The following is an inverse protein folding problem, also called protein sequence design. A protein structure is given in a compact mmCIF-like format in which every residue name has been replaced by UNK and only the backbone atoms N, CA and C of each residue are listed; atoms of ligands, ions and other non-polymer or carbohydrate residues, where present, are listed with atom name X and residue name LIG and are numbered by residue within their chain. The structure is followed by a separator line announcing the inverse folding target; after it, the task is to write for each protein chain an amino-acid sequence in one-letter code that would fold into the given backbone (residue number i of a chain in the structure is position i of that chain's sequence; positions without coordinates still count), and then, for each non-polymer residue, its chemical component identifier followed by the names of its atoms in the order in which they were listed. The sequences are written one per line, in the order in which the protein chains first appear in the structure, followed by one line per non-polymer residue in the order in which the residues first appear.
data_IF_459661377370
#
_entry.id   IF_459661377370
#
_cell.length_a   1.000
_cell.length_b   1.000
_cell.length_c   1.000
_cell.angle_alpha   90.00
_cell.angle_beta   90.00
_cell.angle_gamma   90.00
#
_symmetry.space_group_name_H-M   'P 1'
#
loop_
_entity.id
_entity.type
_entity.pdbx_description
1 polymer ?
#
# COMPACT_ATOMS: atom_id res chain seq x y z
N UNK A 1 3.14 -13.49 -0.54
CA UNK A 1 1.92 -13.24 -1.49
C UNK A 1 1.18 -14.38 -1.81
N UNK A 2 0.34 -14.69 -1.99
CA UNK A 2 -0.08 -16.30 -2.38
C UNK A 2 -0.77 -15.54 -4.21
N UNK A 3 0.28 -16.88 -5.04
CA UNK A 3 0.19 -16.94 -6.23
C UNK A 3 -0.89 -18.33 -6.35
N UNK A 4 -1.31 -18.29 -7.38
CA UNK A 4 -1.74 -19.38 -8.20
C UNK A 4 -1.67 -20.32 -9.12
N UNK A 5 -1.10 -21.28 -9.12
CA UNK A 5 -0.12 -22.13 -10.43
C UNK A 5 -1.82 -23.39 -10.61
N UNK A 6 -1.84 -23.39 -11.37
CA UNK A 6 -2.48 -24.52 -11.94
C UNK A 6 -3.80 -25.17 -10.73
N UNK A 7 -4.77 -23.36 -10.45
CA UNK A 7 -5.63 -23.42 -9.55
C UNK A 7 -5.58 -24.12 -7.80
N UNK A 8 -3.43 -24.33 -7.62
CA UNK A 8 -3.36 -24.78 -6.38
C UNK A 8 -2.61 -23.15 -5.85
N UNK A 9 -3.38 -22.88 -5.00
CA UNK A 9 -2.36 -21.78 -4.25
C UNK A 9 -1.50 -22.06 -3.90
N UNK A 10 -0.26 -21.42 -3.97
CA UNK A 10 0.92 -21.43 -3.91
C UNK A 10 1.23 -20.23 -2.78
N UNK A 11 2.03 -20.93 -1.70
CA UNK A 11 2.17 -19.07 -0.71
C UNK A 11 3.72 -19.23 -1.24
N UNK A 12 3.45 -17.94 -1.77
CA UNK A 12 5.04 -18.24 -2.60
C UNK A 12 5.52 -16.77 -1.41
N UNK A 13 7.03 -17.17 -0.68
CA UNK A 13 7.35 -16.14 0.14
C UNK A 13 8.11 -15.20 -0.81
N UNK A 14 7.65 -13.68 -0.24
CA UNK A 14 7.71 -12.06 -0.46
C UNK A 14 9.08 -11.86 -1.64
N UNK A 15 10.25 -12.55 -0.92
CA UNK A 15 11.16 -12.74 -1.36
C UNK A 15 11.58 -13.49 -3.04
N UNK A 16 10.41 -14.82 -3.30
CA UNK A 16 10.55 -15.47 -4.67
C UNK A 16 9.76 -14.69 -5.46
N UNK A 17 8.98 -13.57 -5.35
CA UNK A 17 7.93 -12.49 -6.41
C UNK A 17 9.53 -11.84 -6.76
N UNK A 18 10.02 -11.87 -5.99
CA UNK A 18 10.73 -10.97 -6.65
C UNK A 18 12.16 -11.20 -7.64
N UNK A 19 12.04 -12.64 -8.13
CA UNK A 19 13.16 -13.87 -9.06
C UNK A 19 13.02 -12.45 -10.00
N UNK A 20 14.40 -11.48 -10.25
CA UNK A 20 15.10 -11.10 -11.41
C UNK A 20 15.89 -11.76 -11.78
N UNK A 21 16.43 -12.49 -12.92
CA UNK A 21 17.45 -13.16 -13.35
C UNK A 21 18.12 -12.62 -14.16
N UNK A 22 19.38 -11.68 -14.00
CA UNK A 22 20.56 -10.97 -14.62
C UNK A 22 21.23 -11.86 -16.21
N UNK A 23 20.09 -12.49 -16.44
CA UNK A 23 20.59 -13.49 -17.38
C UNK A 23 21.57 -14.44 -17.55
N UNK A 24 22.18 -14.46 -15.67
CA UNK A 24 23.31 -15.18 -15.06
C UNK A 24 22.82 -15.91 -13.82
N UNK A 25 21.55 -15.89 -14.15
CA UNK A 25 20.65 -16.65 -12.82
C UNK A 25 21.20 -15.99 -11.49
N UNK A 26 20.94 -15.10 -11.13
CA UNK A 26 21.02 -14.47 -10.08
C UNK A 26 19.61 -14.02 -9.65
N UNK A 27 19.31 -14.25 -8.32
CA UNK A 27 17.88 -13.52 -7.74
C UNK A 27 18.02 -12.51 -6.40
N UNK A 28 17.06 -11.61 -6.58
CA UNK A 28 16.86 -10.52 -5.70
C UNK A 28 16.25 -10.83 -4.33
N UNK A 29 17.22 -11.14 -3.32
CA UNK A 29 16.63 -11.58 -1.70
C UNK A 29 17.66 -12.59 -1.55
N UNK A 30 16.98 -12.54 0.40
CA UNK A 30 17.58 -13.61 1.16
C UNK A 30 16.43 -14.81 1.35
N UNK A 31 16.97 -16.06 0.80
CA UNK A 31 16.17 -17.24 0.85
C UNK A 31 16.18 -17.03 2.73
N UNK A 32 14.87 -17.83 3.09
CA UNK A 32 14.61 -18.16 4.46
C UNK A 32 14.33 -19.33 5.12
N UNK A 33 14.13 -19.99 3.78
CA UNK A 33 13.05 -21.60 3.39
C UNK A 33 14.59 -22.47 3.17
N UNK A 34 14.29 -23.87 4.14
CA UNK A 34 15.15 -24.91 3.56
C UNK A 34 14.99 -25.03 2.60
N UNK A 35 14.25 -25.34 1.71
CA UNK A 35 13.48 -25.61 0.33
C UNK A 35 13.08 -24.54 -0.52
N UNK A 36 13.78 -24.16 -1.54
CA UNK A 36 14.06 -22.81 -2.22
C UNK A 36 13.45 -23.34 -3.92
N UNK A 37 12.08 -22.74 -4.33
CA UNK A 37 11.69 -23.41 -5.31
C UNK A 37 11.77 -22.16 -6.29
N UNK A 38 12.69 -22.07 -7.29
CA UNK A 38 12.55 -20.89 -8.19
C UNK A 38 11.79 -21.13 -9.26
N UNK A 39 11.02 -20.34 -9.40
CA UNK A 39 10.04 -20.14 -10.63
C UNK A 39 10.62 -19.16 -11.13
N UNK A 40 11.11 -19.17 -12.80
CA UNK A 40 11.71 -19.12 -13.61
C UNK A 40 10.63 -18.36 -14.72
N UNK A 41 10.65 -17.26 -15.06
CA UNK A 41 9.56 -16.65 -16.12
C UNK A 41 10.21 -15.62 -17.24
N UNK A 42 10.18 -16.31 -18.73
CA UNK A 42 10.90 -15.05 -19.31
C UNK A 42 10.30 -14.03 -19.20
N UNK A 43 9.02 -13.64 -19.36
CA UNK A 43 8.01 -12.32 -18.89
C UNK A 43 8.53 -11.70 -18.29
N UNK A 44 8.96 -12.02 -17.12
CA UNK A 44 9.78 -11.06 -15.59
C UNK A 44 10.42 -10.11 -16.38
N UNK A 45 9.94 -8.66 -16.02
CA UNK A 45 11.44 -7.92 -16.28
C UNK A 45 12.26 -7.92 -16.03
N UNK A 46 13.70 -7.41 -16.64
CA UNK A 46 14.96 -7.07 -15.52
C UNK A 46 14.45 -6.21 -14.57
N UNK A 47 14.71 -6.21 -13.46
CA UNK A 47 15.03 -4.67 -12.54
C UNK A 47 16.11 -4.99 -11.85
N UNK A 48 16.95 -3.19 -12.11
CA UNK A 48 18.04 -3.31 -11.34
C UNK A 48 17.89 -3.40 -9.55
N UNK A 49 19.13 -3.99 -9.01
CA UNK A 49 19.13 -4.19 -7.73
C UNK A 49 20.94 -4.71 -7.47
N UNK A 50 21.06 -4.01 -6.28
CA UNK A 50 22.22 -4.79 -5.77
C UNK A 50 22.44 -6.00 -5.35
N UNK A 51 20.86 -6.01 -4.95
CA UNK A 51 21.02 -7.51 -3.90
C UNK A 51 20.23 -8.76 -5.01
N UNK A 52 21.22 -9.56 -4.87
CA UNK A 52 21.96 -10.72 -5.62
C UNK A 52 22.51 -11.89 -5.41
N UNK A 53 20.95 -13.38 -5.81
CA UNK A 53 21.85 -14.37 -5.22
C UNK A 53 22.16 -15.26 -6.55
N UNK A 54 22.91 -16.47 -6.23
CA UNK A 54 23.62 -17.20 -7.19
C UNK A 54 22.61 -18.40 -7.07
N UNK A 55 22.32 -18.66 -8.56
CA UNK A 55 21.58 -20.01 -8.90
C UNK A 55 21.63 -21.42 -8.19
N UNK A 56 22.55 -21.56 -7.79
CA UNK A 56 23.14 -22.56 -7.04
C UNK A 56 22.19 -22.67 -5.74
N UNK A 57 22.16 -21.59 -5.29
CA UNK A 57 21.48 -21.47 -3.90
C UNK A 57 19.73 -21.99 -4.22
N UNK A 58 19.18 -22.15 -5.08
CA UNK A 58 17.97 -22.90 -5.31
C UNK A 58 17.96 -24.52 -5.27
N UNK A 59 16.95 -24.98 -4.26
CA UNK A 59 16.54 -26.40 -4.28
C UNK A 59 16.15 -27.09 -5.51
N UNK A 60 15.33 -25.96 -6.26
CA UNK A 60 14.28 -26.64 -7.71
C UNK A 60 14.54 -25.48 -8.65
N UNK A 61 14.43 -25.47 -9.53
CA UNK A 61 14.01 -24.44 -10.68
C UNK A 61 13.60 -25.22 -11.24
N UNK A 62 12.61 -24.07 -11.49
CA UNK A 62 10.67 -24.31 -12.47
C UNK A 62 10.62 -23.20 -13.80
N UNK A 63 10.68 -23.63 -14.99
CA UNK A 63 10.67 -22.86 -15.92
C UNK A 63 9.61 -22.38 -16.44
N UNK A 64 9.22 -21.42 -16.42
CA UNK A 64 7.76 -21.06 -17.00
C UNK A 64 7.73 -19.78 -17.94
N UNK A 65 7.27 -20.58 -19.27
CA UNK A 65 6.59 -19.26 -20.31
C UNK A 65 5.01 -18.67 -20.37
N UNK A 66 4.97 -18.10 -19.20
CA UNK A 66 3.40 -17.32 -18.80
C UNK A 66 3.22 -16.29 -18.96
N UNK A 67 1.70 -15.55 -19.55
CA UNK A 67 2.32 -14.21 -19.16
C UNK A 67 1.76 -13.48 -17.39
N UNK A 68 2.65 -12.64 -17.15
CA UNK A 68 2.34 -12.21 -16.16
C UNK A 68 1.00 -11.44 -15.71
N UNK A 69 0.47 -11.60 -14.28
CA UNK A 69 -1.19 -11.55 -14.12
C UNK A 69 -0.62 -9.94 -14.28
N UNK A 70 -2.11 -9.69 -15.09
CA UNK A 70 -2.41 -8.33 -15.24
C UNK A 70 -3.44 -7.79 -14.49
N UNK A 71 -3.21 -6.63 -13.91
CA UNK A 71 -4.09 -5.83 -12.89
C UNK A 71 -4.85 -4.38 -14.04
N UNK A 72 -6.26 -4.76 -14.28
CA UNK A 72 -6.39 -3.33 -15.34
C UNK A 72 -6.60 -2.32 -14.53
N UNK A 73 -6.52 -1.18 -14.68
CA UNK A 73 -6.52 0.36 -14.34
C UNK A 73 -8.19 0.54 -14.54
N UNK A 74 -9.29 1.01 -13.26
CA UNK A 74 -10.33 1.14 -13.35
C UNK A 74 -10.35 2.89 -13.24
N UNK A 75 -11.04 3.26 -13.95
CA UNK A 75 -11.90 4.88 -13.75
C UNK A 75 -12.22 5.34 -12.31
N UNK A 76 -11.27 6.28 -11.55
CA UNK A 76 -11.94 6.46 -10.36
C UNK A 76 -13.01 6.82 -9.94
N UNK A 77 -14.25 6.11 -8.93
CA UNK A 77 -15.59 6.35 -8.88
C UNK A 77 -15.62 8.15 -8.04
N UNK A 78 -16.18 9.04 -8.24
CA UNK A 78 -16.38 10.36 -7.62
C UNK A 78 -16.05 10.06 -5.89
N UNK A 79 -16.19 9.25 -5.58
CA UNK A 79 -15.90 8.97 -3.89
C UNK A 79 -14.49 9.33 -3.92
N UNK A 80 -13.60 8.35 -4.47
CA UNK A 80 -12.14 8.14 -4.64
C UNK A 80 -11.76 9.11 -5.08
N UNK A 81 -12.68 9.82 -6.07
CA UNK A 81 -11.52 11.51 -6.77
C UNK A 81 -11.25 12.23 -5.48
N UNK A 82 -12.60 12.38 -4.64
CA UNK A 82 -12.54 12.90 -3.28
C UNK A 82 -11.47 12.59 -2.32
N UNK A 83 -11.55 11.34 -1.85
CA UNK A 83 -10.29 10.96 -1.46
C UNK A 83 -8.67 11.28 -1.65
N UNK A 84 -8.46 11.11 -2.84
CA UNK A 84 -7.94 11.95 -3.71
C UNK A 84 -7.42 13.13 -3.59
N UNK A 85 -8.25 13.92 -3.86
CA UNK A 85 -8.17 15.16 -3.49
C UNK A 85 -7.46 15.44 -2.27
N UNK A 86 -8.33 15.75 -1.18
CA UNK A 86 -8.43 15.59 0.49
C UNK A 86 -6.54 15.12 0.49
N UNK A 87 -6.03 14.28 -0.07
CA UNK A 87 -4.77 13.50 0.46
C UNK A 87 -3.27 14.35 -0.51
N UNK A 88 -3.93 14.57 -1.67
CA UNK A 88 -2.85 15.97 -2.97
C UNK A 88 -3.11 16.88 -1.84
N UNK A 89 -3.92 17.71 -1.44
CA UNK A 89 -4.23 18.85 -0.60
C UNK A 89 -2.98 19.53 1.11
N UNK A 90 -2.70 18.08 1.39
CA UNK A 90 -1.58 17.39 2.17
C UNK A 90 -0.67 17.22 1.96
N UNK A 91 -0.66 17.11 0.46
CA UNK A 91 0.61 16.48 -0.49
C UNK A 91 2.02 17.74 -0.36
N UNK A 92 3.01 17.70 -0.12
CA UNK A 92 3.91 18.96 -0.70
C UNK A 92 4.89 18.29 -1.51
N UNK A 93 5.20 19.51 -2.34
CA UNK A 93 6.27 18.70 -3.60
C UNK A 93 7.94 18.69 -3.25
N UNK A 94 8.12 17.37 -3.90
CA UNK A 94 9.38 16.55 -3.07
C UNK A 94 8.79 15.41 -1.93
N UNK A 95 7.91 15.15 -2.11
CA UNK A 95 6.75 14.56 -1.27
C UNK A 95 7.44 12.92 -1.72
N UNK A 96 7.99 12.04 -0.83
CA UNK A 96 8.80 10.24 -1.30
C UNK A 96 7.20 9.43 -0.99
N UNK A 97 6.70 8.91 -2.18
CA UNK A 97 5.65 8.86 -1.89
C UNK A 97 5.50 7.21 -2.09
N UNK A 98 4.55 6.32 -0.80
CA UNK A 98 4.39 5.27 -1.13
C UNK A 98 2.59 4.64 -1.12
N UNK A 99 2.00 3.79 -2.35
CA UNK A 99 0.94 3.99 -2.45
C UNK A 99 0.81 2.10 -2.91
N UNK A 100 -0.26 1.98 -2.48
CA UNK A 100 -1.13 0.80 -2.17
C UNK A 100 -1.59 -0.31 -3.76
N UNK A 101 -2.49 -1.18 -3.80
CA UNK A 101 -3.05 -1.48 -5.28
C UNK A 101 -4.34 -0.66 -5.26
N UNK A 102 -4.80 -1.16 -6.44
CA UNK A 102 -6.63 -1.03 -6.87
C UNK A 102 -6.48 0.62 -7.53
N UNK A 103 -8.05 1.06 -6.97
CA UNK A 103 -8.33 2.29 -7.43
C UNK A 103 -8.40 3.23 -6.78
N UNK A 104 -8.32 2.97 -5.72
CA UNK A 104 -7.77 4.28 -4.84
C UNK A 104 -6.66 4.43 -4.58
N UNK A 105 -5.60 3.99 -5.31
CA UNK A 105 -3.68 4.10 -5.44
C UNK A 105 -3.98 5.02 -6.87
N UNK A 106 -4.88 4.45 -8.13
CA UNK A 106 -5.04 5.06 -9.05
C UNK A 106 -5.65 6.41 -9.00
N UNK A 107 -6.61 6.71 -8.21
CA UNK A 107 -7.06 8.31 -7.81
C UNK A 107 -6.46 8.54 -6.96
N UNK A 108 -5.16 8.43 -6.47
CA UNK A 108 -4.45 9.35 -5.50
C UNK A 108 -3.34 9.63 -6.65
N UNK A 109 -2.93 9.13 -7.43
CA UNK A 109 -1.62 9.33 -8.62
C UNK A 109 -2.10 10.51 -9.36
N UNK A 110 -3.74 10.31 -9.72
CA UNK A 110 -4.20 11.18 -10.62
C UNK A 110 -4.40 13.05 -9.81
N UNK A 111 -4.59 12.69 -8.74
CA UNK A 111 -4.70 13.85 -7.77
C UNK A 111 -3.12 14.31 -7.81
N UNK A 112 -2.36 13.77 -7.59
CA UNK A 112 -0.43 14.24 -7.16
C UNK A 112 0.02 14.42 -8.62
N UNK A 113 -1.09 14.66 -9.60
CA UNK A 113 -0.12 14.96 -11.10
C UNK A 113 -0.08 16.66 -10.84
N UNK A 114 -0.31 17.25 -10.30
CA UNK A 114 -0.16 18.63 -9.96
C UNK A 114 0.99 18.93 -8.90
N UNK A 115 1.66 17.93 -8.27
CA UNK A 115 2.56 18.16 -7.53
C UNK A 115 4.47 17.64 -8.34
N UNK A 116 5.48 18.54 -7.54
CA UNK A 116 6.37 18.49 -8.27
C UNK A 116 7.68 17.85 -7.59
N UNK A 117 8.68 17.38 -8.59
CA UNK A 117 9.95 16.92 -7.70
C UNK A 117 9.27 15.14 -6.90
N UNK A 118 8.48 14.45 -6.60
CA UNK A 118 8.25 13.95 -6.40
C UNK A 118 8.96 12.65 -6.09
N UNK A 119 9.47 11.75 -5.10
CA UNK A 119 9.88 10.88 -4.96
C UNK A 119 9.57 9.18 -4.75
N UNK A 120 9.92 8.37 -5.04
CA UNK A 120 9.17 6.73 -4.67
C UNK A 120 9.98 6.05 -4.29
N UNK A 121 9.50 5.77 -2.76
CA UNK A 121 9.98 4.44 -2.15
C UNK A 121 8.64 3.86 -1.81
N UNK A 122 8.45 2.82 -1.84
CA UNK A 122 7.02 1.63 -2.02
C UNK A 122 7.65 0.46 -1.84
N UNK A 123 6.51 -0.44 -1.18
CA UNK A 123 6.64 -1.72 -1.15
C UNK A 123 6.21 -2.27 -2.59
N UNK A 124 5.20 -1.62 -3.05
CA UNK A 124 4.44 -2.06 -4.47
C UNK A 124 5.39 -1.01 -5.39
N UNK A 125 5.22 -0.77 -6.70
CA UNK A 125 5.23 0.13 -7.70
C UNK A 125 3.77 -0.30 -8.34
N UNK A 126 3.34 0.60 -9.06
CA UNK A 126 1.91 0.30 -10.05
C UNK A 126 1.75 1.14 -11.12
N UNK A 127 1.00 1.08 -11.81
CA UNK A 127 0.68 2.07 -12.76
C UNK A 127 0.84 3.58 -12.84
N UNK A 128 -0.26 3.88 -11.87
CA UNK A 128 -0.35 5.63 -11.53
C UNK A 128 1.09 5.99 -11.40
N UNK A 129 2.17 5.41 -10.39
CA UNK A 129 3.37 5.88 -9.78
C UNK A 129 4.49 5.82 -11.22
N UNK A 130 4.06 4.87 -12.13
CA UNK A 130 4.75 4.87 -13.78
C UNK A 130 4.23 5.94 -14.24
N UNK A 131 3.04 6.58 -14.39
CA UNK A 131 2.63 7.64 -14.84
C UNK A 131 2.90 8.80 -14.29
N UNK A 132 3.14 8.63 -13.00
CA UNK A 132 3.87 10.04 -12.71
C UNK A 132 5.27 10.33 -13.05
N UNK A 133 6.15 9.26 -13.34
CA UNK A 133 7.63 9.02 -13.60
C UNK A 133 7.34 9.57 -14.87
N UNK A 134 6.66 8.81 -15.87
CA UNK A 134 6.60 9.14 -17.39
C UNK A 134 5.91 10.68 -17.56
N UNK A 135 5.08 11.54 -16.44
CA UNK A 135 4.96 13.10 -16.54
C UNK A 135 5.81 13.50 -16.16
N UNK A 136 7.11 13.51 -15.97
CA UNK A 136 7.82 14.52 -14.82
C UNK A 136 7.68 14.57 -13.48
N UNK A 137 6.44 14.09 -12.95
CA UNK A 137 5.99 14.84 -11.78
C UNK A 137 6.94 13.77 -10.59
N UNK A 138 7.44 12.61 -10.41
CA UNK A 138 8.27 11.63 -10.24
C UNK A 138 9.59 12.41 -10.38
N UNK A 139 10.55 12.73 -10.05
CA UNK A 139 12.13 13.41 -10.11
C UNK A 139 12.79 12.25 -9.53
N UNK A 140 12.50 12.00 -8.24
CA UNK A 140 13.36 11.45 -6.85
C UNK A 140 14.51 12.12 -6.61
N UNK A 141 14.83 13.48 -7.35
CA UNK A 141 15.92 14.01 -6.81
C UNK A 141 16.07 14.67 -5.16
N UNK A 142 14.55 14.74 -4.74
CA UNK A 142 14.44 15.15 -3.57
C UNK A 142 14.58 13.99 -2.89
N UNK A 143 15.13 13.33 -2.84
CA UNK A 143 14.88 11.78 -1.86
C UNK A 143 16.18 12.09 -1.50
N UNK A 144 16.24 11.87 0.37
CA UNK A 144 17.44 11.32 1.35
C UNK A 144 17.11 10.13 1.40
N UNK A 145 17.16 9.30 1.04
CA UNK A 145 17.42 7.74 0.65
C UNK A 145 17.36 7.47 -0.67
N UNK A 146 18.31 7.07 -1.16
CA UNK A 146 18.41 6.12 -2.97
C UNK A 146 17.79 7.41 -3.74
N UNK A 147 18.31 8.76 -4.10
CA UNK A 147 17.95 9.95 -4.68
C UNK A 147 18.33 9.42 -5.90
N UNK A 148 17.54 9.99 -7.05
CA UNK A 148 17.44 9.67 -7.96
C UNK A 148 16.98 8.92 -8.65
N UNK A 149 16.39 7.79 -7.80
CA UNK A 149 15.84 6.40 -8.47
C UNK A 149 14.48 6.21 -7.59
N UNK A 150 13.31 5.84 -8.15
CA UNK A 150 12.44 4.93 -7.91
C UNK A 150 12.39 3.67 -6.80
N UNK A 151 12.12 3.35 -5.58
CA UNK A 151 12.65 2.49 -5.72
C UNK A 151 11.29 1.13 -4.78
N UNK A 152 11.37 0.38 -5.05
CA UNK A 152 10.84 -0.70 -4.85
C UNK A 152 10.56 -1.95 -4.25
N UNK A 153 9.90 -2.91 -3.90
CA UNK A 153 10.09 -4.06 -3.16
C UNK A 153 9.76 -5.40 -5.23
N UNK A 154 8.62 -4.72 -5.33
CA UNK A 154 7.99 -5.67 -6.18
C UNK A 154 6.69 -4.59 -7.36
N UNK A 155 6.59 -5.55 -8.55
CA UNK A 155 5.87 -4.59 -9.39
C UNK A 155 4.64 -5.25 -9.38
N UNK A 156 3.46 -4.35 -9.82
CA UNK A 156 2.22 -5.46 -10.19
C UNK A 156 0.85 -4.20 -10.69
N UNK A 157 0.57 -4.61 -11.66
CA UNK A 157 -0.25 -3.63 -12.79
C UNK A 157 -0.56 -3.97 -14.17
N UNK A 158 -0.51 -3.07 -14.81
CA UNK A 158 -0.80 -3.72 -16.37
C UNK A 158 0.60 -4.51 -17.16
N UNK A 159 0.40 -4.71 -18.57
CA UNK A 159 1.30 -5.42 -18.96
C UNK A 159 1.98 -4.65 -19.72
N UNK A 160 1.38 -2.58 -19.77
CA UNK A 160 2.59 -1.77 -20.11
C UNK A 160 3.49 -1.28 -19.12
N UNK A 161 3.02 -1.52 -17.59
CA UNK A 161 4.10 -1.33 -16.49
C UNK A 161 5.40 -2.38 -16.95
N UNK A 162 4.84 -3.81 -17.02
CA UNK A 162 5.92 -4.62 -16.91
C UNK A 162 7.21 -4.47 -18.12
N UNK A 163 6.20 -3.56 -19.60
CA UNK A 163 6.90 -3.57 -20.58
C UNK A 163 7.93 -2.57 -20.11
N UNK A 164 7.51 -1.15 -19.27
CA UNK A 164 8.29 -0.14 -19.03
C UNK A 164 9.57 0.05 -17.83
N UNK A 165 9.17 -0.80 -16.99
CA UNK A 165 9.92 -1.70 -15.97
C UNK A 165 11.10 -2.63 -16.65
N UNK A 166 11.12 -2.78 -17.77
CA UNK A 166 12.23 -3.97 -18.26
C UNK A 166 13.57 -3.05 -18.47
N UNK A 167 14.77 -3.62 -17.72
CA UNK A 167 15.59 -2.56 -18.35
C UNK A 167 16.02 -1.00 -17.74
N UNK A 168 14.84 -0.68 -17.06
CA UNK A 168 14.45 0.87 -16.58
C UNK A 168 15.39 1.30 -15.66
N UNK A 169 16.72 2.31 -16.00
CA UNK A 169 17.67 2.49 -14.99
C UNK A 169 16.71 3.48 -14.09
N UNK A 170 15.50 4.05 -14.08
CA UNK A 170 15.24 4.88 -13.34
C UNK A 170 14.00 3.77 -12.27
N UNK A 171 14.03 2.90 -11.84
CA UNK A 171 14.06 1.92 -11.08
C UNK A 171 14.98 0.77 -10.17
N UNK A 172 14.90 1.14 -8.84
CA UNK A 172 15.26 0.02 -8.00
C UNK A 172 14.76 -0.83 -7.22
N UNK A 173 15.18 -1.77 -6.98
CA UNK A 173 14.71 -2.80 -6.53
C UNK A 173 15.23 -3.39 -4.89
N UNK A 174 14.29 -3.77 -4.16
CA UNK A 174 15.14 -3.95 -2.64
C UNK A 174 14.20 -5.16 -2.17
N UNK A 175 15.37 -6.19 -1.57
CA UNK A 175 14.68 -6.88 -0.83
C UNK A 175 13.63 -6.62 0.53
N UNK A 176 12.24 -7.41 0.53
CA UNK A 176 10.96 -6.61 1.27
C UNK A 176 11.92 -5.90 3.06
N UNK A 177 12.38 -6.75 3.25
CA UNK A 177 13.13 -6.56 4.97
C UNK A 177 13.93 -5.38 4.92
N UNK A 178 14.56 -4.86 3.97
CA UNK A 178 14.85 -3.22 3.61
C UNK A 178 13.74 -2.89 3.39
N UNK A 179 13.47 -2.53 1.86
CA UNK A 179 12.71 -1.44 1.37
C UNK A 179 11.08 -1.41 2.39
N UNK A 180 10.64 -2.35 2.89
CA UNK A 180 9.43 -2.30 4.64
C UNK A 180 10.35 -2.20 5.66
N UNK A 181 11.21 -1.35 5.73
CA UNK A 181 11.97 -1.66 6.96
C UNK A 181 11.83 -0.59 7.46
N UNK A 182 10.95 0.52 8.46
CA UNK A 182 10.07 1.57 8.77
C UNK A 182 11.63 2.49 9.17
N UNK A 183 12.76 2.32 9.67
CA UNK A 183 13.63 3.17 9.91
C UNK A 183 14.32 3.28 8.07
N UNK A 184 14.54 2.25 7.32
CA UNK A 184 15.10 3.11 6.26
C UNK A 184 14.05 3.74 5.23
N UNK A 185 12.55 3.38 4.81
CA UNK A 185 11.26 4.32 5.16
C UNK A 185 11.79 5.97 5.87
N UNK A 186 12.11 5.92 6.86
CA UNK A 186 12.21 7.21 7.64
C UNK A 186 13.06 8.27 7.21
N UNK A 187 14.51 7.32 6.57
CA UNK A 187 15.67 7.98 5.53
C UNK A 187 15.18 8.94 4.65
N UNK A 188 13.87 8.59 4.09
CA UNK A 188 12.76 9.63 3.11
C UNK A 188 12.42 11.07 4.20
N UNK A 189 12.85 12.38 3.64
CA UNK A 189 11.67 13.42 4.46
C UNK A 189 10.87 13.48 3.64
N UNK A 190 9.80 13.56 4.25
CA UNK A 190 8.64 14.29 3.77
C UNK A 190 8.13 13.11 2.57
N UNK A 191 7.88 11.44 3.39
CA UNK A 191 7.32 10.25 3.42
C UNK A 191 5.72 10.84 3.17
N UNK A 192 5.37 10.73 2.00
CA UNK A 192 3.46 10.26 2.31
C UNK A 192 3.19 8.92 1.72
N UNK A 193 2.91 8.50 2.96
CA UNK A 193 2.15 6.98 2.82
C UNK A 193 0.71 6.42 2.55
N UNK A 194 0.22 5.77 1.82
CA UNK A 194 -1.18 5.58 1.43
C UNK A 194 -1.67 4.65 1.65
N UNK A 195 -2.64 3.84 2.21
CA UNK A 195 -2.82 2.57 2.29
C UNK A 195 -4.56 2.73 2.63
N UNK A 196 -4.53 1.22 1.92
CA UNK A 196 -6.44 1.41 2.07
C UNK A 196 -6.94 0.31 3.11
N UNK A 197 -8.14 0.61 3.97
CA UNK A 197 -8.73 -0.36 4.72
C UNK A 197 -10.30 -0.31 4.18
N UNK A 198 -10.50 -1.94 4.55
CA UNK A 198 -11.69 -2.70 4.82
C UNK A 198 -12.81 -1.27 5.51
N UNK A 199 -12.42 -2.00 7.11
CA UNK A 199 -12.94 -1.11 8.15
C UNK A 199 -12.19 -0.25 9.03
N UNK A 200 -12.79 0.55 10.02
CA UNK A 200 -12.03 1.25 10.59
C UNK A 200 -13.14 1.48 11.77
N UNK A 201 -12.74 0.91 13.32
CA UNK A 201 -13.66 1.20 14.08
C UNK A 201 -13.14 2.76 14.76
N UNK A 202 -14.13 3.40 15.87
CA UNK A 202 -14.35 4.36 16.32
C UNK A 202 -12.96 4.66 17.30
N UNK A 203 -12.12 3.44 18.14
CA UNK A 203 -11.38 4.09 18.31
C UNK A 203 -9.79 4.04 17.51
N UNK A 204 -10.42 3.65 16.28
CA UNK A 204 -9.36 3.98 15.04
C UNK A 204 -8.12 2.97 15.06
N UNK A 205 -8.86 1.86 15.35
CA UNK A 205 -7.95 0.59 14.68
C UNK A 205 -8.35 -0.18 13.09
N UNK A 206 -7.46 -0.78 12.75
CA UNK A 206 -8.11 -0.14 11.45
C UNK A 206 -7.78 -2.08 10.92
N UNK A 207 -8.87 -2.53 9.63
CA UNK A 207 -8.70 -4.03 9.34
C UNK A 207 -8.58 -3.52 7.85
N UNK A 208 -7.38 -4.56 6.98
CA UNK A 208 -7.22 -4.30 5.70
C UNK A 208 -7.06 -5.76 5.38
N UNK A 209 -6.87 -6.55 5.70
CA UNK A 209 -6.37 -7.68 5.04
C UNK A 209 -7.27 -8.92 5.94
N UNK A 210 -8.37 -8.90 6.22
CA UNK A 210 -8.98 -9.67 6.74
C UNK A 210 -10.63 -9.79 6.63
N UNK A 211 -11.40 -10.35 6.79
CA UNK A 211 -13.12 -10.23 6.91
C UNK A 211 -13.65 -10.68 7.75
N UNK A 212 -14.03 -10.64 8.83
CA UNK A 212 -14.47 -11.10 10.34
C UNK A 212 -13.85 -11.99 10.56
N UNK A 213 -12.48 -12.19 10.62
CA UNK A 213 -10.99 -13.37 10.99
C UNK A 213 -10.99 -13.87 9.90
N UNK A 214 -11.55 -14.39 8.89
CA UNK A 214 -11.18 -15.06 7.52
C UNK A 214 -10.25 -13.66 6.93
N UNK A 215 -8.82 -14.72 6.67
CA UNK A 215 -8.09 -13.77 6.05
C UNK A 215 -7.82 -13.63 4.65
N UNK A 216 -7.96 -12.43 3.93
CA UNK A 216 -8.34 -12.27 2.61
C UNK A 216 -7.06 -12.07 1.64
N UNK A 217 -6.02 -11.59 1.92
CA UNK A 217 -4.54 -11.06 1.88
C UNK A 217 -3.73 -11.69 3.06
N UNK A 218 -2.09 -11.29 2.49
CA UNK A 218 -1.16 -11.34 3.24
C UNK A 218 -1.31 -10.18 4.20
N UNK A 219 -0.90 -9.77 5.31
CA UNK A 219 -0.64 -8.40 5.84
C UNK A 219 0.08 -7.39 5.06
N UNK A 220 1.07 -7.49 4.28
CA UNK A 220 2.04 -6.99 3.56
C UNK A 220 2.91 -5.97 4.65
N UNK A 221 3.29 -4.65 3.63
CA UNK A 221 3.78 -3.78 4.37
C UNK A 221 3.05 -2.40 5.29
N UNK A 222 1.66 -2.40 5.46
CA UNK A 222 0.59 -1.39 5.56
C UNK A 222 1.35 -0.51 6.65
N UNK A 223 1.74 -1.96 7.85
CA UNK A 223 1.89 -1.18 9.36
C UNK A 223 3.62 -0.72 9.26
N UNK A 224 4.44 -1.55 8.35
CA UNK A 224 5.89 -0.57 8.34
C UNK A 224 5.81 0.56 7.61
N UNK A 225 5.07 0.94 6.42
CA UNK A 225 5.05 2.31 6.03
C UNK A 225 4.43 3.24 6.79
N UNK A 226 3.18 2.97 7.59
CA UNK A 226 2.56 3.67 8.69
C UNK A 226 3.53 4.65 9.87
N UNK A 227 4.51 3.58 10.11
CA UNK A 227 5.47 3.73 11.18
C UNK A 227 6.28 4.28 10.21
N UNK A 228 6.67 4.01 9.40
CA UNK A 228 7.91 4.65 8.67
C UNK A 228 7.52 6.20 8.34
N UNK A 229 6.72 6.67 7.67
CA UNK A 229 5.88 7.95 7.38
C UNK A 229 5.98 8.88 8.84
N UNK A 230 5.71 7.86 9.82
CA UNK A 230 5.72 8.71 11.08
C UNK A 230 7.26 9.37 11.58
N UNK A 231 7.89 8.43 11.14
CA UNK A 231 9.37 8.44 11.72
C UNK A 231 9.77 9.48 10.64
N UNK A 232 9.59 9.49 9.49
CA UNK A 232 9.96 10.40 8.59
C UNK A 232 10.16 12.28 8.91
N UNK A 233 10.64 12.80 8.57
CA UNK A 233 10.73 14.34 9.12
C UNK A 233 9.95 15.13 7.96
N UNK A 234 8.44 15.31 8.54
CA UNK A 234 7.66 15.92 7.41
C UNK A 234 6.69 14.78 7.20
N UNK A 235 7.01 13.73 7.76
CA UNK A 235 6.32 12.56 6.94
C UNK A 235 4.68 12.15 7.98
N UNK A 236 3.84 12.27 6.81
CA UNK A 236 2.17 11.57 6.55
C UNK A 236 2.02 10.74 6.67
N UNK A 237 1.35 9.44 7.06
CA UNK A 237 0.57 8.02 7.06
C UNK A 237 -0.92 8.28 6.79
N UNK A 238 -1.42 8.33 5.74
CA UNK A 238 -3.23 8.05 5.09
C UNK A 238 -3.63 6.95 5.13
N UNK A 239 -4.52 6.22 6.28
CA UNK A 239 -5.56 5.50 6.09
C UNK A 239 -6.94 5.94 5.27
N UNK A 240 -7.57 5.60 3.89
CA UNK A 240 -7.92 5.68 3.23
C UNK A 240 -8.76 4.50 2.63
N UNK A 241 -10.13 5.12 2.84
CA UNK A 241 -11.49 3.91 2.77
C UNK A 241 -12.96 5.08 2.31
N UNK A 242 -13.34 3.90 1.20
CA UNK A 242 -15.07 4.69 1.43
C UNK A 242 -15.81 4.55 2.61
N UNK A 243 -16.40 5.74 2.87
CA UNK A 243 -17.24 5.19 4.16
C UNK A 243 -18.19 4.37 4.34
N UNK A 244 -18.41 3.72 2.96
CA UNK A 244 -19.62 2.38 3.17
C UNK A 244 -19.21 1.71 1.58
N UNK A 245 -19.93 0.37 1.64
CA UNK A 245 -19.65 -0.46 0.92
C UNK A 245 -21.51 -1.08 0.73
N UNK A 246 -21.42 -1.53 -0.57
CA UNK A 246 -22.74 -2.48 -0.76
C UNK A 246 -22.69 -3.77 -1.06
N UNK A 247 -23.54 -4.34 -0.26
CA UNK A 247 -23.76 -6.11 -0.36
C UNK A 247 -24.82 -6.65 -0.43
N UNK A 248 -25.54 -7.39 -1.62
CA UNK A 248 -26.33 -7.37 -1.58
C UNK A 248 -27.66 -6.52 -1.76
N UNK A 249 -27.02 -5.06 -2.01
CA UNK A 249 -28.22 -4.19 -2.43
C UNK A 249 -28.44 -3.13 -1.48
N UNK A 250 -27.70 -3.63 -0.08
CA UNK A 250 -27.84 -2.91 1.10
C UNK A 250 -26.65 -2.23 1.50
N UNK A 251 -26.64 -1.30 1.63
CA UNK A 251 -25.64 0.00 2.10
C UNK A 251 -25.23 -0.44 3.28
N UNK A 252 -23.82 -0.57 3.79
CA UNK A 252 -22.85 -0.65 5.32
C UNK A 252 -21.67 -0.13 5.54
N UNK A 253 -21.69 0.34 6.73
CA UNK A 253 -20.52 1.58 6.89
C UNK A 253 -19.78 0.93 7.03
N UNK A 254 -18.50 1.49 6.60
CA UNK A 254 -16.98 0.65 6.71
C UNK A 254 -16.03 1.48 8.07
N UNK A 255 -17.05 2.84 8.77
CA UNK A 255 -17.06 2.81 9.74
C UNK A 255 -17.51 2.13 10.97
N UNK A 256 -17.28 1.44 11.75
CA UNK A 256 -17.87 0.83 12.41
C UNK A 256 -17.93 0.96 14.10
N UNK A 257 -18.47 0.72 15.10
CA UNK A 257 -18.72 1.28 16.29
C UNK A 257 -17.43 0.55 16.99
N UNK A 258 -17.44 -1.01 16.76
CA UNK A 258 -16.27 -2.01 17.23
C UNK A 258 -16.11 -2.84 15.96
N UNK A 259 -15.02 -3.74 16.16
CA UNK A 259 -14.84 -4.68 15.35
C UNK A 259 -15.70 -6.24 15.62
N UNK A 260 -16.49 -7.10 14.73
CA UNK A 260 -16.67 -8.20 15.17
C UNK A 260 -15.86 -9.00 15.59
N UNK A 261 -16.33 -9.51 16.90
CA UNK A 261 -15.46 -10.76 17.46
C UNK A 261 -14.44 -11.60 16.41
N UNK A 262 -13.77 -11.95 16.61
CA UNK A 262 -12.70 -12.88 15.53
C UNK A 262 -12.09 -12.37 14.53
N UNK A 263 -12.23 -10.68 14.43
CA UNK A 263 -11.31 -9.86 13.38
C UNK A 263 -10.42 -9.50 14.30
N UNK A 264 -9.19 -9.27 12.99
CA UNK A 264 -7.82 -9.30 13.29
C UNK A 264 -7.65 -7.92 12.97
N UNK A 265 -7.13 -6.99 13.97
CA UNK A 265 -6.13 -5.61 13.42
C UNK A 265 -5.07 -5.68 12.37
N UNK A 266 -5.08 -4.73 11.58
CA UNK A 266 -4.01 -4.80 10.30
C UNK A 266 -2.92 -3.45 11.29
N UNK A 267 -3.54 -2.74 11.12
CA UNK A 267 -2.89 -1.89 12.06
C UNK A 267 -3.53 -0.56 13.23
N UNK A 268 -2.97 -0.81 14.50
CA UNK A 268 -3.49 -0.55 15.96
C UNK A 268 -3.43 1.20 15.52
N UNK A 269 -4.37 1.27 16.56
CA UNK A 269 -4.61 2.44 16.82
C UNK A 269 -3.79 3.44 17.04
N UNK A 270 -2.66 3.27 17.43
CA UNK A 270 -1.81 3.36 17.94
C UNK A 270 -0.91 4.71 16.89
N UNK A 271 -1.05 3.87 16.00
CA UNK A 271 -0.37 4.14 14.95
C UNK A 271 -0.96 4.68 13.51
N UNK A 272 -1.98 4.72 13.77
CA UNK A 272 -2.84 5.20 12.47
C UNK A 272 -2.86 7.03 12.87
N UNK A 273 -2.52 7.60 11.84
CA UNK A 273 -2.32 9.25 12.17
C UNK A 273 -3.14 9.68 11.53
N UNK A 274 -3.79 9.81 9.97
CA UNK A 274 -4.83 10.51 8.85
C UNK A 274 -5.52 9.53 8.38
N UNK A 275 -6.74 9.60 8.83
CA UNK A 275 -7.58 8.89 7.94
C UNK A 275 -8.77 10.01 7.18
N UNK A 276 -9.17 8.92 6.38
CA UNK A 276 -9.71 9.84 4.64
C UNK A 276 -10.80 9.28 4.42
N UNK A 277 -12.08 9.90 4.19
CA UNK A 277 -13.10 9.26 3.42
C UNK A 277 -13.61 9.95 2.34
N UNK A 278 -14.58 10.42 1.93
CA UNK A 278 -14.95 10.96 0.85
C UNK A 278 -15.62 12.09 1.29
N UNK A 279 -15.91 11.99 3.12
CA UNK A 279 -16.48 12.80 3.64
C UNK A 279 -15.50 13.98 4.61
N UNK A 280 -14.10 14.12 4.40
CA UNK A 280 -13.20 14.64 4.92
C UNK A 280 -11.98 13.56 5.03
N UNK A 281 -10.47 14.51 5.50
CA UNK A 281 -9.85 13.60 6.49
C UNK A 281 -9.51 14.73 7.72
N UNK A 282 -8.94 13.56 8.60
CA UNK A 282 -8.80 13.52 9.58
C UNK A 282 -7.40 13.46 10.38
N UNK A 283 -6.28 14.56 11.38
CA UNK A 283 -5.71 13.85 12.03
C UNK A 283 -5.90 13.31 13.17
N UNK A 284 -5.97 12.21 13.73
CA UNK A 284 -5.90 11.42 14.98
C UNK A 284 -4.83 11.68 15.69
N UNK A 285 -4.06 11.94 15.61
CA UNK A 285 -2.79 12.39 16.87
C UNK A 285 -3.05 13.61 17.63
N UNK A 286 -2.80 13.12 18.87
CA UNK A 286 -3.10 14.28 19.78
C UNK A 286 -4.70 14.87 20.38
N UNK A 287 -5.35 13.73 19.77
CA UNK A 287 -6.90 13.88 20.05
C UNK A 287 -7.23 13.23 21.43
N UNK A 288 -8.19 13.44 22.12
CA UNK A 288 -8.30 12.25 23.12
C UNK A 288 -9.25 11.14 22.83
N UNK A 289 -9.68 10.00 23.17
CA UNK A 289 -10.61 9.02 22.83
C UNK A 289 -11.68 9.58 22.49
N UNK A 290 -12.68 10.83 23.15
CA UNK A 290 -13.67 11.45 22.81
C UNK A 290 -13.81 12.19 21.34
N UNK A 291 -12.57 12.93 21.13
CA UNK A 291 -12.20 13.75 20.11
C UNK A 291 -12.27 12.76 18.47
N UNK A 292 -11.31 11.68 19.21
CA UNK A 292 -10.90 10.68 17.92
C UNK A 292 -12.43 10.07 17.85
N UNK A 293 -13.07 9.51 18.34
CA UNK A 293 -14.82 9.09 18.16
C UNK A 293 -15.51 10.31 17.37
N UNK A 294 -15.36 11.25 17.73
CA UNK A 294 -16.06 12.59 16.91
C UNK A 294 -15.45 12.60 15.67
N UNK A 295 -14.14 12.60 15.79
CA UNK A 295 -13.66 12.69 14.49
C UNK A 295 -14.03 11.74 13.16
N UNK A 296 -14.39 10.45 13.79
CA UNK A 296 -14.35 9.28 12.89
C UNK A 296 -15.44 9.22 12.56
N UNK A 297 -16.97 9.91 13.44
CA UNK A 297 -18.14 9.81 13.10
C UNK A 297 -18.23 10.80 11.63
N UNK A 298 -17.74 12.01 12.01
CA UNK A 298 -17.81 12.80 10.63
C UNK A 298 -17.65 12.57 9.43
N UNK A 299 -16.40 11.40 9.41
CA UNK A 299 -16.15 11.17 8.34
C UNK A 299 -17.07 10.16 7.59
N UNK A 300 -17.49 9.18 8.55
CA UNK A 300 -19.11 8.26 8.06
C UNK A 300 -19.97 9.04 7.05
N UNK A 301 -20.31 8.02 6.46
CA UNK A 301 -21.66 8.68 5.12
C UNK A 301 -22.79 9.27 6.47
N UNK A 302 -23.72 10.56 6.33
CA UNK A 302 -24.62 11.09 6.88
C UNK A 302 -25.66 10.38 7.53
N UNK A 303 -25.72 9.03 6.84
CA UNK A 303 -26.91 8.12 7.46
C UNK A 303 -26.40 7.27 8.21
N UNK A 304 -25.70 7.30 8.60
CA UNK A 304 -25.15 6.18 9.62
C UNK A 304 -24.42 6.74 11.17
N UNK A 305 -24.62 8.36 10.84
CA UNK A 305 -23.32 9.16 11.68
C UNK A 305 -24.05 8.94 13.44
N UNK A 306 -26.17 9.48 12.91
CA UNK A 306 -26.30 9.25 14.33
C UNK A 306 -26.47 7.51 15.04
N UNK A 307 -26.59 6.74 13.94
CA UNK A 307 -26.34 5.30 14.83
C UNK A 307 -24.67 5.35 15.48
N UNK A 308 -23.74 5.69 14.71
CA UNK A 308 -22.84 5.89 15.30
C UNK A 308 -22.39 6.29 16.49
N UNK A 309 -23.52 7.35 16.84
CA UNK A 309 -23.16 8.38 17.96
C UNK A 309 -23.53 7.29 19.15
N UNK A 310 -24.56 7.15 18.83
CA UNK A 310 -25.75 6.24 19.72
C UNK A 310 -24.84 5.04 20.02
N UNK A 311 -24.75 4.71 19.71
CA UNK A 311 -23.47 3.05 19.75
C UNK A 311 -22.30 3.72 20.59
N UNK A 312 -21.91 4.86 20.19
CA UNK A 312 -20.60 5.35 20.82
C UNK A 312 -21.06 5.48 22.32
N UNK A 313 -22.22 6.15 22.48
CA UNK A 313 -22.64 6.64 24.33
C UNK A 313 -23.00 4.80 24.90
N UNK A 314 -23.56 4.23 23.82
CA UNK A 314 -23.77 2.78 24.75
C UNK A 314 -22.47 1.84 24.98
N UNK A 315 -21.60 2.31 24.35
CA UNK A 315 -20.34 1.80 24.53
C UNK A 315 -19.22 2.49 25.54
N UNK A 316 -19.69 3.43 25.80
CA UNK A 316 -19.19 4.55 27.01
C UNK A 316 -17.95 5.09 26.40
N UNK A 317 -18.12 5.25 25.24
CA UNK A 317 -17.30 6.03 24.78
C UNK A 317 -17.30 7.60 24.03
N UNK A 318 -18.58 7.96 24.71
CA UNK A 318 -19.26 9.07 24.60
C UNK A 318 -19.98 9.29 25.54
N UNK A 319 -20.30 10.38 26.36
CA UNK A 319 -21.29 10.88 27.22
C UNK A 319 -22.64 10.31 27.01
#
# INVERSE_FOLDING_TARGET
GASTLGGRKIWIDEDVLRLNTDGRGRYLGEFQGEDRILVVNKNIPYMRSDYMAHISDATCIVEMDEPLVSIPNLEPSPALEAISTFIADQTCDGACIQMGIGDLSTAVGFGLRNKNDLGIHSEMMGDSMMELVKRGNVTNTRKTYLPGVSSAAFLMGTKDLYEWADWNDQLYFLPSPICNNPLNIAKNDNVLSVNTALEIDLVGQVVADNIVGTQYSSIGGQLDFVQGAQLSKGGKSFIALTSTHTKNGQLYSNIVPRFQTGTFVTTPRSCVQYVVTEYGCVNLKLLTMRERVLALISLAHPSFREQLRDQAKEFGLLP
#
